data_IF_077274045206
#
_entry.id   IF_077274045206
#
_cell.length_a   1.000
_cell.length_b   1.000
_cell.length_c   1.000
_cell.angle_alpha   90.00
_cell.angle_beta   90.00
_cell.angle_gamma   90.00
#
_symmetry.space_group_name_H-M   'P 1'
#
loop_
_entity.id
_entity.type
_entity.pdbx_description
1 polymer ?
#
# COMPACT_ATOMS: atom_id res chain seq x y z
N UNK A 1 5.27 22.98 6.41
CA UNK A 1 6.38 21.65 5.89
C UNK A 1 5.56 20.35 5.69
N UNK A 2 5.10 19.67 6.59
CA UNK A 2 4.71 18.52 6.46
C UNK A 2 3.14 18.64 5.93
N UNK A 3 2.08 19.40 6.80
CA UNK A 3 0.86 19.23 6.16
C UNK A 3 0.40 19.68 4.70
N UNK A 4 1.66 20.96 3.77
CA UNK A 4 1.51 21.27 2.84
C UNK A 4 2.38 20.26 1.79
N UNK A 5 3.17 19.61 2.73
CA UNK A 5 3.44 18.51 1.22
C UNK A 5 2.44 17.52 1.52
N UNK A 6 1.28 16.96 2.37
CA UNK A 6 0.58 15.58 2.32
C UNK A 6 -0.61 16.75 1.43
N UNK A 7 -1.20 17.80 1.56
CA UNK A 7 -1.93 18.51 0.62
C UNK A 7 -1.36 18.61 -0.69
N UNK A 8 -0.26 18.85 -0.76
CA UNK A 8 0.62 18.55 -2.31
C UNK A 8 -0.03 17.23 -3.11
N UNK A 9 0.65 16.04 -2.17
CA UNK A 9 -0.02 14.62 -2.86
C UNK A 9 -1.74 14.41 -2.57
N UNK A 10 -2.13 14.89 -2.11
CA UNK A 10 -3.49 15.00 -2.18
C UNK A 10 -4.47 15.59 -3.31
N UNK A 11 -3.37 16.56 -3.75
CA UNK A 11 -3.72 17.21 -5.13
C UNK A 11 -3.41 16.89 -6.08
N UNK A 12 -2.57 16.04 -6.32
CA UNK A 12 -1.71 14.85 -7.07
C UNK A 12 -2.53 13.84 -7.39
N UNK A 13 -3.32 13.41 -6.38
CA UNK A 13 -3.95 12.28 -6.81
C UNK A 13 -4.17 11.97 -7.91
N UNK A 14 -4.13 10.88 -8.57
CA UNK A 14 -4.23 10.80 -9.74
C UNK A 14 -5.10 8.94 -9.96
N UNK A 15 -6.66 8.78 -10.27
CA UNK A 15 -6.93 7.72 -10.02
C UNK A 15 -6.22 6.80 -11.43
N UNK A 16 -5.75 7.07 -12.50
CA UNK A 16 -4.88 6.52 -13.90
C UNK A 16 -3.82 5.48 -13.48
N UNK A 17 -3.30 5.90 -11.78
CA UNK A 17 -2.06 5.06 -11.23
C UNK A 17 -2.93 3.53 -10.55
N UNK A 18 -4.26 4.14 -10.55
CA UNK A 18 -4.78 2.69 -9.79
C UNK A 18 -4.00 1.08 -10.42
N UNK A 19 -4.17 1.30 -11.60
CA UNK A 19 -3.87 -0.41 -12.05
C UNK A 19 -2.49 -0.44 -11.80
N UNK A 20 -1.42 0.28 -11.72
CA UNK A 20 -0.02 0.22 -11.42
C UNK A 20 0.12 0.17 -9.95
N UNK A 21 -0.71 -0.06 -8.76
CA UNK A 21 -0.53 -0.10 -8.02
C UNK A 21 -0.13 -1.48 -7.18
N UNK A 22 1.16 -1.68 -6.65
CA UNK A 22 1.16 -3.11 -6.01
C UNK A 22 0.27 -3.27 -5.17
N UNK A 23 -0.34 -2.98 -4.25
CA UNK A 23 -1.22 -3.37 -3.67
C UNK A 23 -2.31 -4.08 -3.98
N UNK A 24 -2.57 -3.87 -4.99
CA UNK A 24 -3.82 -4.64 -5.80
C UNK A 24 -3.50 -5.84 -6.52
N UNK A 25 -2.54 -6.32 -6.62
CA UNK A 25 -1.37 -7.43 -7.43
C UNK A 25 -0.71 -8.30 -6.85
N UNK A 26 -0.22 -7.18 -6.01
CA UNK A 26 0.96 -8.21 -5.30
C UNK A 26 1.21 -7.96 -3.42
N UNK A 27 1.35 -8.91 -2.96
CA UNK A 27 1.62 -8.80 -1.26
C UNK A 27 2.85 -9.04 -1.11
N UNK A 28 3.18 -8.38 -0.16
CA UNK A 28 4.51 -8.39 0.53
C UNK A 28 4.39 -9.31 2.08
N UNK A 29 5.37 -10.00 2.04
CA UNK A 29 5.91 -10.91 3.16
C UNK A 29 6.97 -10.52 3.86
N UNK A 30 6.63 -10.69 5.64
CA UNK A 30 7.44 -10.26 6.13
C UNK A 30 8.85 -11.39 6.44
N UNK A 31 9.95 -10.92 6.81
CA UNK A 31 11.07 -12.15 7.41
C UNK A 31 10.63 -13.58 8.17
N UNK A 32 9.56 -12.82 8.78
CA UNK A 32 8.61 -14.10 9.45
C UNK A 32 7.29 -14.69 9.48
N UNK A 33 7.24 -14.28 7.68
CA UNK A 33 6.13 -14.16 6.93
C UNK A 33 4.84 -14.02 7.45
N UNK A 34 4.60 -12.49 8.34
CA UNK A 34 3.44 -11.31 7.89
C UNK A 34 3.03 -10.95 6.45
N UNK A 35 1.75 -11.07 6.43
CA UNK A 35 1.18 -10.46 5.11
C UNK A 35 0.96 -9.08 5.29
N UNK A 36 1.61 -8.26 4.01
CA UNK A 36 1.26 -7.05 3.91
C UNK A 36 -0.04 -6.60 3.04
N UNK A 37 -0.42 -5.52 2.15
CA UNK A 37 -1.27 -5.07 0.99
C UNK A 37 0.39 -4.80 0.21
N UNK A 38 1.22 -4.34 0.78
CA UNK A 38 2.87 -4.09 -0.04
C UNK A 38 3.30 -3.33 1.14
N UNK A 39 4.58 -2.99 0.31
CA UNK A 39 5.62 -3.14 1.11
C UNK A 39 5.83 -1.49 1.94
N UNK A 40 5.16 -0.73 1.57
CA UNK A 40 4.64 0.53 2.51
C UNK A 40 4.33 0.17 3.30
N UNK A 41 3.24 -0.64 2.86
CA UNK A 41 2.17 -1.38 4.82
C UNK A 41 3.41 -1.89 5.27
N UNK A 42 3.92 -2.62 4.84
CA UNK A 42 5.12 -3.63 5.55
C UNK A 42 5.77 -2.44 6.61
N UNK A 43 6.42 -1.42 5.76
CA UNK A 43 7.33 -0.55 6.60
C UNK A 43 6.70 0.11 7.82
N UNK A 44 5.35 0.00 7.32
CA UNK A 44 4.58 1.09 8.80
C UNK A 44 4.29 -0.06 9.76
N UNK A 45 4.52 -1.49 9.51
CA UNK A 45 3.75 -2.11 10.27
C UNK A 45 2.11 -2.60 9.94
N UNK A 46 1.82 -2.42 8.89
CA UNK A 46 0.10 -2.35 8.78
C UNK A 46 0.25 -3.95 8.19
N UNK A 47 0.56 -4.76 9.21
CA UNK A 47 0.31 -6.71 8.63
C UNK A 47 -1.56 -6.30 8.37
N UNK A 48 -1.81 -7.35 7.52
CA UNK A 48 -3.15 -8.01 7.50
C UNK A 48 -3.98 -8.65 8.38
N UNK A 49 -5.06 -8.70 8.36
CA UNK A 49 -5.56 -9.51 9.35
C UNK A 49 -6.95 -10.05 8.69
N UNK A 50 -7.73 -10.86 9.71
CA UNK A 50 -9.06 -11.71 9.68
C UNK A 50 -9.09 -11.91 10.73
N UNK A 51 -9.62 -10.70 11.91
CA UNK A 51 -10.07 -11.11 12.84
C UNK A 51 -8.58 -11.55 14.18
N UNK A 52 -7.80 -12.05 13.08
CA UNK A 52 -6.44 -12.15 13.74
C UNK A 52 -5.03 -11.78 12.60
N UNK A 53 -3.68 -11.35 13.39
CA UNK A 53 -3.08 -11.34 12.19
C UNK A 53 -2.55 -12.31 11.50
N UNK A 54 -2.36 -12.20 10.11
CA UNK A 54 -2.18 -13.08 9.32
C UNK A 54 -0.76 -13.16 8.69
N UNK A 55 -0.30 -14.62 8.89
CA UNK A 55 0.77 -15.00 8.09
C UNK A 55 0.88 -15.86 7.01
N UNK A 56 1.88 -16.14 6.18
CA UNK A 56 1.74 -16.65 4.87
C UNK A 56 1.22 -18.69 4.98
N UNK A 57 1.64 -18.73 5.92
CA UNK A 57 0.94 -20.35 6.37
C UNK A 57 -0.12 -20.41 6.77
N UNK A 58 -0.79 -19.21 7.56
CA UNK A 58 -2.58 -19.18 7.73
C UNK A 58 -3.15 -19.16 6.53
N UNK A 59 -2.92 -18.57 5.08
CA UNK A 59 -3.70 -18.01 4.18
C UNK A 59 -3.81 -18.99 2.80
N UNK A 60 -4.98 -19.22 2.39
CA UNK A 60 -4.97 -19.06 1.08
C UNK A 60 -5.59 -18.59 -0.07
N UNK A 61 -5.21 -18.73 -1.72
CA UNK A 61 -5.36 -17.69 -1.98
C UNK A 61 -7.17 -17.09 -2.39
N UNK A 62 -8.05 -18.60 -1.73
CA UNK A 62 -9.19 -17.54 -1.86
C UNK A 62 -9.53 -16.42 -0.63
N UNK A 63 -8.82 -16.38 0.31
CA UNK A 63 -8.91 -14.95 1.09
C UNK A 63 -8.29 -14.32 1.01
N UNK A 64 -7.98 -14.21 -0.03
CA UNK A 64 -6.80 -12.80 -0.46
C UNK A 64 -7.83 -12.34 -1.49
N UNK A 65 -8.77 -12.84 -1.95
CA UNK A 65 -9.75 -12.51 -3.76
C UNK A 65 -10.84 -11.50 -2.37
N UNK A 66 -11.19 -9.92 -3.50
CA UNK A 66 -12.14 -9.19 -2.77
C UNK A 66 -12.04 -8.46 -1.19
N UNK A 67 -10.42 -8.63 -1.13
CA UNK A 67 -10.46 -7.71 0.60
C UNK A 67 -10.43 -6.41 -0.06
N UNK A 68 -10.72 -5.30 1.17
CA UNK A 68 -9.97 -4.06 1.02
C UNK A 68 -8.50 -4.06 1.46
N UNK A 69 -8.32 -3.64 0.59
CA UNK A 69 -6.55 -2.77 1.04
C UNK A 69 -6.55 -1.72 2.01
N UNK A 70 -5.67 -2.51 3.27
CA UNK A 70 -5.56 -0.92 3.75
C UNK A 70 -5.02 0.06 3.70
N UNK A 71 -5.58 1.36 3.43
CA UNK A 71 -4.96 2.36 3.21
C UNK A 71 -4.18 3.66 4.62
N UNK A 72 -3.62 4.41 3.89
CA UNK A 72 -3.20 5.12 4.76
C UNK A 72 -2.63 6.94 4.43
N UNK A 73 -2.38 7.58 4.91
CA UNK A 73 -1.41 9.34 4.32
C UNK A 73 -0.20 8.34 3.08
N UNK A 74 0.68 7.45 3.46
CA UNK A 74 1.35 7.44 2.57
C UNK A 74 0.89 7.10 1.33
N UNK A 75 -0.95 6.19 0.90
CA UNK A 75 -1.42 5.80 -0.26
C UNK A 75 -1.16 7.05 -1.41
N UNK A 76 -1.76 8.75 -0.84
CA UNK A 76 -1.65 9.67 -1.32
C UNK A 76 -0.14 9.90 -2.61
N UNK A 77 0.98 9.47 -1.75
CA UNK A 77 2.11 8.87 -2.64
C UNK A 77 2.51 8.29 -3.73
N UNK A 78 1.49 7.04 -3.13
CA UNK A 78 1.41 5.68 -4.63
C UNK A 78 0.59 6.26 -5.64
N UNK A 79 -0.92 6.87 -4.83
CA UNK A 79 -1.86 7.44 -6.20
C UNK A 79 -1.32 8.44 -6.89
N UNK A 80 -0.48 9.50 -6.43
CA UNK A 80 0.18 10.32 -6.78
C UNK A 80 0.42 10.48 -8.38
N UNK A 81 1.58 8.99 -8.18
CA UNK A 81 1.93 8.97 -9.90
C UNK A 81 3.37 9.40 -10.00
N UNK A 82 3.60 10.26 -9.43
CA UNK A 82 4.66 10.78 -9.48
C UNK A 82 5.22 11.23 -8.08
N UNK A 83 6.44 11.46 -7.99
CA UNK A 83 6.56 12.01 -6.26
C UNK A 83 6.85 11.19 -5.32
N UNK A 84 7.01 9.67 -5.17
CA UNK A 84 7.25 8.45 -4.54
C UNK A 84 8.29 7.62 -5.00
N UNK A 85 9.08 7.26 -4.20
CA UNK A 85 10.02 6.31 -4.44
C UNK A 85 10.37 5.35 -6.00
N UNK A 86 9.30 4.84 -6.35
CA UNK A 86 9.21 4.27 -7.69
C UNK A 86 8.82 4.70 -9.05
N UNK A 87 8.80 6.29 -9.12
CA UNK A 87 8.43 6.68 -10.72
C UNK A 87 8.98 8.16 -10.63
N UNK A 88 8.96 9.06 -9.85
CA UNK A 88 10.09 9.92 -10.08
C UNK A 88 9.89 10.74 -9.38
N UNK A 89 10.28 12.29 -9.25
CA UNK A 89 10.03 13.44 -8.68
C UNK A 89 8.76 14.45 -8.57
N UNK A 90 7.74 15.19 -7.80
CA UNK A 90 6.72 15.89 -8.24
C UNK A 90 7.74 17.08 -8.43
N UNK A 91 7.33 17.86 -9.37
CA UNK A 91 7.49 19.37 -10.20
C UNK A 91 7.61 20.20 -9.45
#
# INVERSE_FOLDING_TARGET
>A
KWDEYLELLVNAFNPATFEGLMCRSTLSVGYRGELYDCDFNQMLGMQLRNGSPLFLWDVRPEYLEDRTIATGVHCFACTAGSGSSCTGALQ
#
